data_IF_612613023660
#
_entry.id   IF_612613023660
#
_cell.length_a   1.000
_cell.length_b   1.000
_cell.length_c   1.000
_cell.angle_alpha   90.00
_cell.angle_beta   90.00
_cell.angle_gamma   90.00
#
_symmetry.space_group_name_H-M   'P 1'
#
loop_
_entity.id
_entity.type
_entity.pdbx_description
1 polymer ?
#
# COMPACT_ATOMS: atom_id res chain seq x y z
N UNK A 1 -14.65 10.40 -9.22
CA UNK A 1 -15.88 10.95 -9.24
C UNK A 1 -15.79 10.40 -11.09
N UNK A 2 -14.70 10.68 -11.94
CA UNK A 2 -14.66 10.53 -13.18
C UNK A 2 -14.87 8.87 -13.46
N UNK A 3 -13.97 7.82 -12.76
CA UNK A 3 -13.85 6.59 -13.05
C UNK A 3 -15.41 5.64 -12.37
N UNK A 4 -15.89 6.34 -11.04
CA UNK A 4 -17.16 5.34 -9.91
C UNK A 4 -18.12 6.09 -10.27
N UNK A 5 -18.39 7.27 -10.91
CA UNK A 5 -19.41 8.19 -10.93
C UNK A 5 -19.87 8.55 -9.30
N UNK A 6 -21.02 8.39 -8.59
CA UNK A 6 -21.15 8.71 -7.61
C UNK A 6 -21.25 7.80 -6.61
N UNK A 7 -20.46 8.60 -5.23
CA UNK A 7 -19.76 7.32 -3.89
C UNK A 7 -20.00 8.05 -3.27
N UNK A 8 -19.77 7.55 -2.25
CA UNK A 8 -19.64 7.85 -0.38
C UNK A 8 -18.17 7.56 -0.36
N UNK A 9 -17.59 8.47 0.36
CA UNK A 9 -16.09 8.30 0.48
C UNK A 9 -15.85 8.55 2.15
N UNK A 10 -15.16 7.99 2.64
CA UNK A 10 -14.88 8.21 4.12
C UNK A 10 -13.31 7.64 4.55
N UNK A 11 -12.52 9.00 4.27
CA UNK A 11 -11.02 9.27 4.94
C UNK A 11 -10.92 8.82 5.96
N UNK A 12 -10.02 7.79 5.96
CA UNK A 12 -8.87 7.91 7.01
C UNK A 12 -7.36 7.95 7.14
N UNK A 13 -7.19 8.83 8.05
CA UNK A 13 -5.69 9.40 8.47
C UNK A 13 -5.08 8.65 9.68
N UNK A 14 -4.01 7.79 9.40
CA UNK A 14 -3.30 7.18 10.10
C UNK A 14 -1.98 7.83 10.57
N UNK A 15 -2.29 7.88 11.62
CA UNK A 15 -0.95 8.86 12.13
C UNK A 15 0.45 8.59 13.09
N UNK A 16 0.09 7.24 13.85
CA UNK A 16 1.17 6.40 13.89
C UNK A 16 0.75 4.84 13.38
N UNK A 17 1.83 4.15 12.90
CA UNK A 17 1.86 3.04 11.75
C UNK A 17 2.27 1.88 12.22
N UNK A 18 2.54 1.87 13.58
CA UNK A 18 3.17 0.61 14.30
C UNK A 18 1.73 -0.60 14.06
N UNK A 19 2.91 -1.78 13.96
CA UNK A 19 1.69 -3.12 13.44
C UNK A 19 0.37 -3.52 14.36
N UNK A 20 0.26 -2.81 15.31
CA UNK A 20 -0.55 -2.73 16.57
C UNK A 20 -1.61 -2.36 15.80
N UNK A 21 -1.35 -0.80 15.91
CA UNK A 21 -2.77 -0.12 14.78
C UNK A 21 -3.06 -0.54 13.82
N UNK A 22 -2.70 -0.90 12.77
CA UNK A 22 -2.31 -1.68 11.48
C UNK A 22 -3.17 -2.73 11.52
N UNK A 23 -3.47 -3.68 13.01
CA UNK A 23 -3.96 -4.54 13.05
C UNK A 23 -5.54 -4.44 13.38
N UNK A 24 -5.32 -3.46 13.95
CA UNK A 24 -6.57 -2.31 14.76
C UNK A 24 -7.26 -2.40 13.67
N UNK A 25 -6.81 -1.36 12.87
CA UNK A 25 -7.66 -0.86 11.71
C UNK A 25 -8.04 -1.95 10.86
N UNK A 26 -7.15 -2.98 10.53
CA UNK A 26 -7.63 -4.45 9.74
C UNK A 26 -9.22 -4.29 10.58
N UNK A 27 -8.92 -4.96 11.42
CA UNK A 27 -9.99 -5.14 12.33
C UNK A 27 -10.98 -4.58 12.19
N UNK A 28 -11.06 -3.26 12.54
CA UNK A 28 -12.13 -2.66 12.72
C UNK A 28 -13.06 -2.41 10.82
N UNK A 29 -11.95 -2.55 10.17
CA UNK A 29 -12.84 -2.50 8.79
C UNK A 29 -13.63 -3.87 8.14
N UNK A 30 -12.71 -4.94 8.72
CA UNK A 30 -13.80 -6.03 9.00
C UNK A 30 -15.10 -6.23 9.25
N UNK A 31 -15.05 -5.72 10.65
CA UNK A 31 -16.58 -5.52 11.46
C UNK A 31 -17.15 -4.54 10.82
N UNK A 32 -17.21 -3.23 10.23
CA UNK A 32 -17.93 -2.20 10.19
C UNK A 32 -18.18 -2.32 8.51
N UNK A 33 -17.37 -3.06 7.96
CA UNK A 33 -18.11 -3.10 6.62
C UNK A 33 -18.63 -3.84 6.18
N UNK A 34 -20.18 -3.61 5.64
CA UNK A 34 -21.46 -4.77 6.27
C UNK A 34 -21.43 -5.18 4.47
N UNK A 35 -21.28 -4.61 3.24
CA UNK A 35 -21.11 -5.00 2.17
C UNK A 35 -19.67 -4.97 0.99
N UNK A 36 -18.74 -5.98 1.58
CA UNK A 36 -17.33 -5.96 0.89
C UNK A 36 -17.32 -6.31 -0.13
N UNK A 37 -18.66 -6.20 -1.15
CA UNK A 37 -18.61 -6.45 -2.77
C UNK A 37 -19.09 -4.95 -3.08
N UNK A 38 -19.73 -4.05 -2.29
CA UNK A 38 -20.33 -2.30 -2.68
C UNK A 38 -18.89 -1.70 -2.19
N UNK A 39 -17.91 -2.00 -1.73
CA UNK A 39 -17.11 -1.20 -0.75
C UNK A 39 -15.36 -1.43 -1.14
N UNK A 40 -15.38 -0.32 -1.81
CA UNK A 40 -13.51 -0.34 -2.40
C UNK A 40 -12.73 0.49 -1.04
N UNK A 41 -11.96 -0.54 -0.30
CA UNK A 41 -10.82 -0.15 0.37
C UNK A 41 -9.56 0.05 -0.55
N UNK A 42 -8.98 1.35 -0.23
CA UNK A 42 -8.00 2.24 -1.03
C UNK A 42 -6.85 2.86 -0.26
N UNK A 43 -5.67 2.03 -0.23
CA UNK A 43 -4.33 2.47 0.64
C UNK A 43 -3.69 3.23 -0.11
N UNK A 44 -3.78 5.05 -0.15
CA UNK A 44 -2.97 5.58 -0.58
C UNK A 44 -1.66 5.79 -0.11
N UNK A 45 -0.46 5.60 -0.81
CA UNK A 45 0.87 5.25 -0.39
C UNK A 45 1.71 6.12 -1.36
N UNK A 46 2.74 6.72 -1.24
CA UNK A 46 3.87 6.65 -2.13
C UNK A 46 4.45 5.71 -1.86
N UNK A 47 5.67 5.38 -2.58
CA UNK A 47 6.77 4.65 -1.93
C UNK A 47 8.57 5.32 -1.73
N UNK A 48 9.38 4.85 -2.18
CA UNK A 48 10.41 5.33 -1.29
C UNK A 48 10.74 6.95 -2.24
N UNK A 49 11.28 7.46 -1.18
CA UNK A 49 11.42 9.19 -1.41
C UNK A 49 13.04 9.71 -1.82
N UNK A 50 13.28 10.92 -2.82
CA UNK A 50 14.46 11.58 -2.78
C UNK A 50 15.70 10.65 -3.01
N UNK A 51 15.51 9.05 -3.08
CA UNK A 51 16.78 8.65 -3.70
C UNK A 51 16.76 8.42 -5.17
N UNK A 52 18.36 7.98 -5.27
CA UNK A 52 18.44 8.01 -7.30
C UNK A 52 17.59 6.63 -7.47
N UNK A 53 17.13 6.92 -8.47
CA UNK A 53 16.32 6.17 -9.52
C UNK A 53 16.87 4.54 -9.03
N UNK A 54 17.88 3.88 -9.53
CA UNK A 54 18.62 2.43 -8.70
C UNK A 54 18.30 2.30 -7.88
N UNK A 55 18.74 3.04 -6.61
CA UNK A 55 17.98 2.86 -5.02
C UNK A 55 16.79 2.85 -4.70
N UNK A 56 15.78 3.36 -5.61
CA UNK A 56 14.68 3.89 -5.16
C UNK A 56 13.91 2.64 -6.23
N UNK A 57 13.94 1.80 -6.65
CA UNK A 57 13.90 0.41 -7.88
C UNK A 57 14.06 -0.09 -6.94
N UNK A 58 15.59 -0.63 -6.10
CA UNK A 58 15.81 -1.46 -5.09
C UNK A 58 14.76 -1.98 -4.18
N UNK A 59 14.60 -0.67 -3.66
CA UNK A 59 13.65 -0.73 -2.52
C UNK A 59 12.17 -0.71 -2.06
N UNK A 60 11.42 -0.02 -4.01
CA UNK A 60 10.27 -0.29 -3.87
C UNK A 60 9.64 -1.60 -4.57
N UNK A 61 10.57 -2.46 -4.62
CA UNK A 61 10.90 -3.82 -5.45
C UNK A 61 10.48 -4.73 -4.00
N UNK A 62 10.96 -4.59 -3.01
CA UNK A 62 10.98 -4.82 -1.53
C UNK A 62 9.78 -5.10 -1.22
N UNK A 63 9.12 -4.03 -1.30
CA UNK A 63 7.50 -3.20 -0.68
C UNK A 63 6.81 -4.23 -2.05
N UNK A 64 6.94 -4.30 -3.33
CA UNK A 64 6.37 -4.77 -4.60
C UNK A 64 6.31 -6.31 -4.17
N UNK A 65 7.09 -7.02 -3.96
CA UNK A 65 7.36 -8.49 -3.55
C UNK A 65 6.58 -9.24 -2.54
N UNK A 66 6.69 -7.93 -1.18
CA UNK A 66 5.98 -8.14 0.19
C UNK A 66 4.23 -8.25 -0.89
N UNK A 67 3.88 -7.28 -1.04
CA UNK A 67 2.29 -7.08 -1.15
C UNK A 67 2.21 -8.17 -2.06
N UNK A 68 2.50 -8.33 -3.22
CA UNK A 68 2.52 -9.58 -3.98
C UNK A 68 2.15 -11.41 -3.49
N UNK A 69 3.28 -11.63 -2.81
CA UNK A 69 3.52 -12.56 -1.98
C UNK A 69 2.18 -12.37 -0.87
N UNK A 70 1.54 -11.74 -0.60
CA UNK A 70 0.51 -11.05 0.46
C UNK A 70 1.04 -11.44 2.04
N UNK A 71 2.72 -11.01 2.07
CA UNK A 71 3.21 -11.24 2.93
C UNK A 71 3.61 -9.80 4.31
N UNK A 72 2.41 -10.01 5.03
CA UNK A 72 2.21 -8.63 5.93
C UNK A 72 3.39 -8.30 7.07
N UNK A 73 3.90 -9.35 7.70
CA UNK A 73 4.79 -9.36 8.59
C UNK A 73 6.40 -8.69 7.39
N UNK A 74 6.35 -9.66 6.41
CA UNK A 74 7.45 -9.21 5.61
C UNK A 74 7.78 -7.73 5.39
N UNK A 75 6.55 -7.65 4.96
CA UNK A 75 5.96 -5.85 4.63
C UNK A 75 6.56 -4.85 5.83
N UNK A 76 5.85 -5.07 7.03
CA UNK A 76 6.15 -4.72 8.47
C UNK A 76 7.60 -5.00 8.24
N UNK A 77 8.51 -5.51 8.63
CA UNK A 77 9.56 -5.66 8.75
C UNK A 77 10.93 -4.72 7.72
N UNK A 78 10.38 -4.93 6.21
CA UNK A 78 10.51 -4.25 5.55
C UNK A 78 10.90 -2.59 5.37
N UNK A 79 9.59 -2.14 5.92
CA UNK A 79 9.56 -0.78 6.53
C UNK A 79 10.20 -0.05 7.47
N UNK A 80 10.17 -1.21 9.12
CA UNK A 80 11.05 -0.75 9.96
C UNK A 80 12.43 -1.12 9.83
N UNK A 81 12.67 -1.96 8.94
CA UNK A 81 14.53 -2.62 8.72
C UNK A 81 14.82 -0.63 7.63
N UNK A 82 13.98 0.01 7.09
CA UNK A 82 14.67 0.96 5.99
C UNK A 82 14.92 -0.03 4.55
N UNK A 83 14.72 -1.36 4.33
CA UNK A 83 15.01 -2.06 3.39
C UNK A 83 13.71 -1.82 2.22
N UNK A 84 12.43 -1.21 2.72
CA UNK A 84 11.78 -0.30 1.53
C UNK A 84 11.38 0.63 2.17
N UNK A 85 10.29 1.83 1.65
CA UNK A 85 9.74 2.81 1.74
C UNK A 85 8.44 2.98 2.03
N UNK A 86 7.12 3.26 2.24
CA UNK A 86 6.05 3.66 1.64
C UNK A 86 5.88 4.55 2.85
N UNK A 87 5.25 6.02 2.67
CA UNK A 87 4.58 6.75 3.52
C UNK A 87 3.29 6.27 4.15
N UNK A 88 2.52 5.36 3.55
CA UNK A 88 1.31 5.16 3.80
C UNK A 88 1.21 2.91 3.82
N UNK A 89 2.32 3.00 4.27
CA UNK A 89 2.96 1.62 4.91
C UNK A 89 1.85 1.11 6.21
N UNK A 90 1.34 1.72 6.96
CA UNK A 90 0.72 1.08 7.95
C UNK A 90 -0.88 0.98 7.02
N UNK A 91 -1.42 1.86 6.24
CA UNK A 91 -2.82 1.36 5.46
C UNK A 91 -2.74 0.75 4.76
N UNK A 92 -1.31 0.14 3.69
CA UNK A 92 -1.17 -1.11 2.99
C UNK A 92 -1.26 -2.23 3.79
N UNK A 93 -0.60 -2.25 4.93
CA UNK A 93 -1.17 -3.68 6.12
C UNK A 93 -2.65 -3.32 6.88
N UNK A 94 -3.11 -2.11 6.77
CA UNK A 94 -4.35 -2.61 7.53
C UNK A 94 -5.38 -3.19 6.62
N UNK A 95 -5.50 -2.50 5.25
CA UNK A 95 -6.09 -3.13 3.83
C UNK A 95 -5.66 -4.54 3.49
N UNK A 96 -4.37 -5.13 3.84
CA UNK A 96 -4.34 -6.08 3.35
C UNK A 96 -4.96 -7.54 4.74
N UNK A 97 -4.46 -6.82 5.81
CA UNK A 97 -5.48 -7.69 7.14
C UNK A 97 -7.08 -7.56 7.24
N UNK A 98 -7.34 -6.21 6.62
CA UNK A 98 -8.73 -6.17 6.21
C UNK A 98 -9.36 -7.65 5.17
N UNK A 99 -8.14 -7.59 3.64
CA UNK A 99 -8.43 -8.46 3.01
C UNK A 99 -8.47 -10.22 3.17
N UNK A 100 -7.58 -10.42 4.50
CA UNK A 100 -7.06 -11.37 4.84
C UNK A 100 -8.77 -11.99 5.78
N UNK A 101 -9.34 -11.06 6.38
CA UNK A 101 -10.04 -11.46 7.31
C UNK A 101 -11.47 -11.43 6.20
N UNK A 102 -11.41 -10.86 4.87
CA UNK A 102 -12.84 -11.15 4.38
C UNK A 102 -12.42 -12.30 3.15
N UNK A 103 -11.11 -13.24 3.70
CA UNK A 103 -10.85 -14.30 2.67
C UNK A 103 -9.85 -13.97 1.17
N UNK A 104 -9.63 -12.83 1.30
CA UNK A 104 -9.12 -12.25 -0.27
C UNK A 104 -7.65 -12.14 0.33
N UNK A 105 -6.79 -12.92 -0.49
CA UNK A 105 -5.17 -13.26 -0.26
C UNK A 105 -4.57 -13.41 -1.18
N UNK A 106 -5.19 -13.03 -2.50
CA UNK A 106 -4.23 -12.85 -3.56
C UNK A 106 -4.67 -12.07 -4.28
N UNK A 107 -2.78 -11.05 -3.82
CA UNK A 107 -2.45 -9.58 -4.63
C UNK A 107 -1.63 -10.13 -5.74
N UNK A 108 -1.82 -8.81 -6.78
CA UNK A 108 -1.17 -8.31 -7.31
C UNK A 108 -0.72 -6.65 -8.01
N UNK A 109 0.77 -6.54 -7.88
CA UNK A 109 1.55 -5.42 -9.05
C UNK A 109 0.78 -5.16 -10.27
N UNK A 110 0.11 -4.62 -10.51
CA UNK A 110 -0.57 -3.79 -11.73
C UNK A 110 0.48 -3.03 -12.43
N UNK A 111 1.54 -2.04 -11.79
CA UNK A 111 2.30 -1.61 -12.57
C UNK A 111 3.28 -0.93 -11.43
N UNK A 112 4.61 -0.53 -11.48
CA UNK A 112 5.71 0.31 -10.89
C UNK A 112 5.88 1.41 -12.19
N UNK A 113 6.20 2.81 -11.39
CA UNK A 113 6.77 3.53 -11.85
C UNK A 113 7.97 4.67 -11.06
N UNK A 114 8.68 5.49 -11.40
CA UNK A 114 9.22 6.51 -10.61
C UNK A 114 9.06 7.68 -11.04
N UNK A 115 9.15 9.09 -10.51
CA UNK A 115 8.91 10.14 -11.20
C UNK A 115 9.72 10.59 -12.03
N UNK A 116 11.09 9.62 -12.26
CA UNK A 116 12.06 9.94 -13.24
C UNK A 116 11.74 9.53 -15.02
N UNK A 117 10.33 8.19 -14.76
CA UNK A 117 9.90 7.57 -15.91
C UNK A 117 9.00 8.83 -16.73
N UNK A 118 8.63 9.92 -16.18
CA UNK A 118 8.20 10.98 -16.30
C UNK A 118 8.52 12.79 -17.17
N UNK A 119 9.89 12.53 -15.87
CA UNK A 119 10.27 13.65 -16.00
C UNK A 119 11.89 13.86 -16.52
N UNK A 120 12.62 12.81 -16.29
CA UNK A 120 13.97 12.47 -17.15
C UNK A 120 14.88 12.63 -15.96
N UNK A 121 14.80 13.25 -14.85
CA UNK A 121 15.32 12.91 -13.72
C UNK A 121 15.27 11.87 -12.72
N UNK A 122 16.55 11.61 -13.04
CA UNK A 122 17.21 10.17 -12.01
C UNK A 122 17.86 10.04 -10.61
N UNK A 123 18.02 11.53 -10.34
CA UNK A 123 19.31 11.78 -8.90
C UNK A 123 18.59 11.82 -8.21
N UNK A 124 17.32 12.08 -8.13
CA UNK A 124 16.01 12.18 -6.88
C UNK A 124 14.58 12.00 -7.09
N UNK A 125 14.15 10.79 -7.13
CA UNK A 125 12.84 10.42 -7.68
C UNK A 125 12.12 9.39 -6.10
N UNK A 126 10.42 9.79 -6.74
CA UNK A 126 9.60 9.06 -5.56
C UNK A 126 9.15 8.04 -6.56
N UNK A 127 9.04 6.40 -5.98
CA UNK A 127 8.41 5.49 -6.40
C UNK A 127 6.51 5.62 -6.57
N UNK A 128 6.18 5.09 -7.66
CA UNK A 128 4.52 4.76 -7.69
C UNK A 128 4.69 3.08 -7.77
N UNK A 129 3.42 2.57 -7.05
CA UNK A 129 2.94 1.60 -7.19
C UNK A 129 1.54 1.10 -7.34
N UNK A 130 0.66 0.56 -8.12
CA UNK A 130 -0.39 0.10 -7.99
C UNK A 130 -0.67 -1.27 -8.08
N UNK A 131 -1.97 -1.58 -7.08
CA UNK A 131 -1.62 -2.77 -7.14
C UNK A 131 -3.27 -3.03 -6.62
N UNK A 132 -3.50 -4.52 -6.37
CA UNK A 132 -5.20 -4.75 -6.45
C UNK A 132 -4.90 -6.32 -5.73
N UNK A 133 -5.52 -6.73 -4.57
CA UNK A 133 -5.84 -7.77 -3.52
C UNK A 133 -7.51 -8.07 -3.73
N UNK A 134 -7.56 -9.18 -4.31
CA UNK A 134 -8.60 -10.14 -4.48
C UNK A 134 -8.78 -11.65 -4.07
#
# INVERSE_FOLDING_TARGET
QVALGAFKLCPIIMGQQHIGLCRELGGVLARSIEDPQETLVVASSDLSHFHHSAKATVMDSTIAKCIEAFDVQGLHQALETGAGEACGGGPIIGAMIYAQSIGRTTAQVLKYANSGDVTGERTSVVGYLAAVIS
#
